data_IF_147693332460
#
_entry.id   IF_147693332460
#
_cell.length_a   1.000
_cell.length_b   1.000
_cell.length_c   1.000
_cell.angle_alpha   90.00
_cell.angle_beta   90.00
_cell.angle_gamma   90.00
#
_symmetry.space_group_name_H-M   'P 1'
#
loop_
_entity.id
_entity.type
_entity.pdbx_description
1 polymer ?
#
# COMPACT_ATOMS: atom_id res chain seq x y z
N UNK A 1 -42.73 12.85 -19.47
CA UNK A 1 -43.66 11.65 -18.23
C UNK A 1 -43.05 10.31 -18.53
N UNK A 2 -43.03 9.77 -19.12
CA UNK A 2 -42.04 8.27 -18.79
C UNK A 2 -41.17 7.77 -18.26
N UNK A 3 -39.77 9.09 -18.34
CA UNK A 3 -38.42 8.67 -17.31
C UNK A 3 -39.04 9.07 -16.36
N UNK A 4 -39.75 9.70 -15.60
CA UNK A 4 -40.00 9.79 -14.12
C UNK A 4 -40.78 8.20 -13.41
N UNK A 5 -41.42 7.94 -14.35
CA UNK A 5 -42.35 6.88 -14.38
C UNK A 5 -41.42 5.45 -13.92
N UNK A 6 -40.66 5.31 -15.01
CA UNK A 6 -39.90 4.43 -14.88
C UNK A 6 -39.03 4.11 -13.30
N UNK A 7 -38.29 5.84 -13.47
CA UNK A 7 -37.19 5.95 -12.32
C UNK A 7 -38.09 5.30 -10.79
N UNK A 8 -39.20 5.97 -11.05
CA UNK A 8 -40.25 5.41 -9.50
C UNK A 8 -40.26 3.94 -9.38
N UNK A 9 -40.69 3.40 -10.81
CA UNK A 9 -40.89 1.80 -10.63
C UNK A 9 -39.88 0.69 -10.41
N UNK A 10 -38.92 1.62 -10.90
CA UNK A 10 -37.46 0.54 -11.24
C UNK A 10 -36.35 1.25 -10.60
N UNK A 11 -36.18 2.21 -9.59
CA UNK A 11 -35.50 2.74 -8.78
C UNK A 11 -33.92 2.24 -8.60
N UNK A 12 -34.33 1.14 -8.26
CA UNK A 12 -33.36 0.40 -7.46
C UNK A 12 -32.26 -0.48 -8.57
N UNK A 13 -32.97 -0.53 -9.71
CA UNK A 13 -32.92 -1.17 -10.93
C UNK A 13 -31.87 -0.60 -11.69
N UNK A 14 -32.00 1.16 -11.87
CA UNK A 14 -31.79 1.82 -12.04
C UNK A 14 -30.26 2.46 -11.41
N UNK A 15 -30.55 2.33 -10.40
CA UNK A 15 -29.21 2.84 -9.54
C UNK A 15 -28.30 1.79 -9.28
N UNK A 16 -28.41 0.57 -9.45
CA UNK A 16 -27.58 -0.73 -9.85
C UNK A 16 -26.79 -0.62 -11.24
N UNK A 17 -27.49 -0.10 -12.30
CA UNK A 17 -27.30 -0.56 -13.56
C UNK A 17 -25.99 1.16 -13.66
N UNK A 18 -26.48 2.43 -13.00
CA UNK A 18 -26.04 3.54 -12.96
C UNK A 18 -23.98 3.18 -12.16
N UNK A 19 -24.43 2.66 -11.11
CA UNK A 19 -23.01 2.26 -10.35
C UNK A 19 -22.16 1.11 -10.88
N UNK A 20 -23.29 0.28 -11.96
CA UNK A 20 -22.11 -0.81 -12.63
C UNK A 20 -21.27 -0.19 -14.12
N UNK A 21 -22.30 0.33 -14.47
CA UNK A 21 -21.56 1.28 -15.55
C UNK A 21 -20.20 2.49 -15.05
N UNK A 22 -20.95 2.93 -13.87
CA UNK A 22 -20.25 3.95 -13.22
C UNK A 22 -18.41 3.39 -12.71
N UNK A 23 -18.73 1.73 -12.67
CA UNK A 23 -17.26 0.98 -12.54
C UNK A 23 -16.79 0.44 -13.43
N UNK A 24 -17.49 0.15 -14.23
CA UNK A 24 -17.26 -0.80 -15.51
C UNK A 24 -16.34 0.50 -16.63
N UNK A 25 -17.07 1.53 -16.76
CA UNK A 25 -16.23 2.33 -17.97
C UNK A 25 -15.10 2.68 -17.44
N UNK A 26 -14.71 3.32 -16.00
CA UNK A 26 -13.69 3.66 -15.50
C UNK A 26 -12.31 2.54 -16.23
N UNK A 27 -12.73 1.17 -15.61
CA UNK A 27 -11.85 0.18 -16.03
C UNK A 27 -11.35 -0.49 -17.51
N UNK A 28 -12.46 0.49 -18.82
CA UNK A 28 -11.86 -0.13 -20.05
C UNK A 28 -11.05 1.48 -21.01
N UNK A 29 -11.91 2.45 -19.97
CA UNK A 29 -11.21 4.44 -20.03
C UNK A 29 -10.71 4.78 -18.57
N UNK A 30 -9.79 4.46 -18.34
CA UNK A 30 -9.17 4.92 -17.06
C UNK A 30 -9.56 6.33 -17.05
N UNK A 31 -9.90 7.31 -16.85
CA UNK A 31 -10.22 8.73 -16.72
C UNK A 31 -9.37 9.08 -15.81
N UNK A 32 -8.00 9.80 -16.11
CA UNK A 32 -6.70 10.54 -15.84
C UNK A 32 -7.01 11.26 -14.70
N UNK A 33 -7.67 11.20 -13.50
CA UNK A 33 -7.98 12.36 -12.99
C UNK A 33 -6.47 12.72 -12.21
N UNK A 34 -6.78 14.54 -11.91
CA UNK A 34 -5.24 14.59 -11.13
C UNK A 34 -5.28 14.62 -10.02
N UNK A 35 -3.72 12.92 -9.62
CA UNK A 35 -4.26 13.04 -8.52
C UNK A 35 -3.18 14.04 -7.41
N UNK A 36 -3.65 15.17 -7.07
CA UNK A 36 -3.07 16.20 -5.69
C UNK A 36 -2.50 15.46 -4.65
N UNK A 37 -0.76 15.91 -4.89
CA UNK A 37 0.06 15.21 -3.91
C UNK A 37 0.02 16.08 -2.60
N UNK A 38 -0.55 15.92 -1.56
CA UNK A 38 -0.51 16.51 -0.32
C UNK A 38 0.74 16.64 0.61
N UNK A 39 0.81 17.80 1.26
CA UNK A 39 1.63 17.96 2.32
C UNK A 39 2.19 16.60 3.01
N UNK A 40 1.74 15.85 3.62
CA UNK A 40 1.75 14.86 4.43
C UNK A 40 2.76 13.95 3.85
N UNK A 41 2.06 13.47 2.42
CA UNK A 41 2.86 12.70 1.09
C UNK A 41 4.23 13.25 1.17
N UNK A 42 4.72 14.56 0.47
CA UNK A 42 5.43 14.98 0.37
C UNK A 42 6.83 15.02 1.64
N UNK A 43 6.11 15.42 2.92
CA UNK A 43 7.10 15.40 3.79
C UNK A 43 7.34 14.11 4.21
N UNK A 44 6.77 12.85 3.94
CA UNK A 44 7.41 11.94 3.97
C UNK A 44 8.34 10.96 3.02
N UNK A 45 8.16 11.36 1.68
CA UNK A 45 9.34 11.99 0.72
C UNK A 45 10.38 12.37 1.14
N UNK A 46 10.35 13.79 2.00
CA UNK A 46 11.70 14.58 1.47
C UNK A 46 12.26 14.10 2.79
N UNK A 47 11.48 13.38 3.63
CA UNK A 47 12.35 12.59 5.13
C UNK A 47 13.08 11.41 4.33
N UNK A 48 12.40 10.83 3.75
CA UNK A 48 13.22 9.32 3.05
C UNK A 48 14.42 9.60 2.52
N UNK A 49 14.08 10.96 1.67
CA UNK A 49 15.34 11.42 0.46
C UNK A 49 16.32 12.26 1.56
N UNK A 50 15.98 12.88 2.80
CA UNK A 50 16.99 13.42 3.75
C UNK A 50 17.95 12.32 4.40
N UNK A 51 17.33 11.18 4.13
CA UNK A 51 18.82 9.71 4.34
C UNK A 51 19.37 9.41 3.85
N UNK A 52 21.20 9.31 4.66
CA UNK A 52 22.23 9.30 4.26
C UNK A 52 21.93 7.26 3.95
N UNK A 53 23.17 6.96 3.15
CA UNK A 53 23.73 6.22 2.92
C UNK A 53 23.87 5.32 4.13
N UNK A 54 23.55 4.01 4.43
CA UNK A 54 23.58 3.31 5.81
C UNK A 54 23.14 3.59 6.93
N UNK A 55 22.06 4.66 7.25
CA UNK A 55 21.59 5.09 7.95
C UNK A 55 20.53 3.53 8.12
N UNK A 56 20.15 3.70 9.72
CA UNK A 56 19.27 2.83 10.26
C UNK A 56 17.71 2.82 10.46
N UNK A 57 16.75 2.10 9.79
CA UNK A 57 15.15 2.46 9.21
C UNK A 57 14.54 1.78 9.96
N UNK A 58 13.78 1.07 11.03
CA UNK A 58 12.77 0.33 11.24
C UNK A 58 11.49 -0.01 10.73
N UNK A 59 11.20 -0.61 9.77
CA UNK A 59 9.71 -0.71 9.04
C UNK A 59 8.96 -1.71 10.07
N UNK A 60 7.74 -1.56 10.06
CA UNK A 60 6.48 -2.49 10.77
C UNK A 60 5.28 -2.55 9.37
N UNK A 61 5.57 -4.05 9.45
CA UNK A 61 4.71 -4.66 8.41
C UNK A 61 3.19 -5.49 9.19
N UNK A 62 2.40 -4.10 9.54
CA UNK A 62 1.14 -4.47 10.63
C UNK A 62 -0.03 -4.43 9.88
N UNK A 63 0.15 -4.89 8.80
CA UNK A 63 -1.32 -5.83 8.20
C UNK A 63 -1.62 -6.68 7.87
N UNK A 64 -2.63 -7.26 7.98
CA UNK A 64 -2.91 -8.78 7.29
C UNK A 64 -2.91 -8.91 6.04
N UNK A 65 -3.22 -10.35 5.38
CA UNK A 65 -3.66 -10.84 3.70
C UNK A 65 -4.48 -10.04 3.02
N UNK A 66 -5.78 -9.70 4.12
CA UNK A 66 -7.23 -9.33 4.08
C UNK A 66 -6.42 -7.63 3.24
N UNK A 67 -5.51 -6.88 4.66
CA UNK A 67 -5.48 -5.91 3.87
C UNK A 67 -4.70 -5.58 2.84
N UNK A 68 -4.01 -6.52 2.71
CA UNK A 68 -2.76 -6.57 1.44
C UNK A 68 -3.13 -5.85 0.33
N UNK A 69 -4.26 -6.16 -0.72
CA UNK A 69 -4.81 -5.13 -1.78
C UNK A 69 -4.73 -3.93 -1.46
N UNK A 70 -4.51 -3.22 -0.23
CA UNK A 70 -4.64 -1.84 -0.16
C UNK A 70 -3.54 -1.37 0.15
N UNK A 71 -2.53 -2.02 1.48
CA UNK A 71 -1.83 -1.84 2.13
C UNK A 71 -0.23 -2.27 1.14
N UNK A 72 -0.28 -3.15 0.48
CA UNK A 72 0.76 -3.53 -0.25
C UNK A 72 1.15 -2.61 -1.09
N UNK A 73 0.61 -1.83 -2.26
CA UNK A 73 0.74 -1.12 -2.87
C UNK A 73 1.20 0.62 -2.73
N UNK A 74 0.71 0.95 -1.49
CA UNK A 74 1.48 2.12 -0.94
C UNK A 74 2.87 1.16 -0.05
N UNK A 75 2.78 0.41 0.45
CA UNK A 75 4.07 0.31 1.10
C UNK A 75 5.37 -0.55 0.28
N UNK A 76 5.06 -0.83 -0.96
CA UNK A 76 5.62 -1.37 -2.02
C UNK A 76 7.26 -0.10 -2.19
N UNK A 77 5.96 0.88 -2.59
CA UNK A 77 6.76 1.79 -3.06
C UNK A 77 8.04 2.58 -1.71
N UNK A 78 7.29 2.57 -1.04
CA UNK A 78 8.19 3.13 0.10
C UNK A 78 9.73 2.48 0.69
N UNK A 79 9.15 1.23 0.68
CA UNK A 79 10.24 0.07 0.62
C UNK A 79 11.45 0.11 0.24
N UNK A 80 10.61 0.00 -1.35
CA UNK A 80 11.52 0.10 -2.56
C UNK A 80 12.79 1.75 -2.50
N UNK A 81 12.19 2.49 -2.59
CA UNK A 81 12.95 4.44 -2.34
C UNK A 81 13.90 3.92 -1.02
N UNK A 82 13.18 3.01 -0.14
CA UNK A 82 14.52 3.06 1.45
C UNK A 82 16.01 1.56 0.11
N UNK A 83 15.33 1.09 -0.20
CA UNK A 83 16.42 0.22 -0.93
C UNK A 83 17.07 0.98 -1.91
N UNK A 84 16.75 2.09 -2.58
CA UNK A 84 17.79 2.38 -3.67
C UNK A 84 17.77 3.72 -2.75
N UNK A 85 18.28 3.76 -1.40
CA UNK A 85 18.66 4.74 -0.68
C UNK A 85 19.93 4.15 -0.34
N UNK A 86 20.28 2.81 -0.40
CA UNK A 86 21.38 2.03 0.29
C UNK A 86 21.10 2.26 1.83
N UNK A 87 19.63 2.49 2.68
CA UNK A 87 20.08 2.62 3.77
C UNK A 87 20.03 0.78 4.58
N UNK A 88 19.99 0.86 6.01
CA UNK A 88 20.19 -0.53 6.55
C UNK A 88 18.40 -0.47 6.85
N UNK A 89 17.98 -1.42 6.75
CA UNK A 89 16.25 -1.88 6.94
C UNK A 89 15.91 -3.26 8.29
N UNK A 90 15.57 -2.83 9.21
CA UNK A 90 14.98 -3.26 9.69
C UNK A 90 13.73 -4.00 10.15
N UNK A 91 13.05 -4.95 9.25
CA UNK A 91 11.90 -5.23 9.50
C UNK A 91 11.54 -5.79 10.65
N UNK A 92 10.03 -5.31 11.31
CA UNK A 92 9.40 -5.62 12.47
C UNK A 92 8.16 -5.84 12.15
N UNK A 93 7.36 -7.27 13.05
CA UNK A 93 6.19 -7.13 12.86
C UNK A 93 5.31 -7.24 14.35
N UNK A 94 3.90 -6.54 14.90
CA UNK A 94 3.61 -6.98 16.07
C UNK A 94 1.82 -7.51 15.53
N UNK A 95 1.89 -8.18 14.45
CA UNK A 95 0.76 -9.20 14.18
C UNK A 95 1.64 -10.34 13.92
N UNK A 96 0.72 -11.21 13.91
CA UNK A 96 1.44 -12.47 13.86
C UNK A 96 1.45 -12.79 12.10
N UNK A 97 0.30 -12.00 11.26
CA UNK A 97 0.67 -12.07 9.84
C UNK A 97 1.38 -11.27 9.33
N UNK A 98 2.07 -10.29 10.62
CA UNK A 98 3.33 -9.24 9.83
C UNK A 98 4.79 -10.04 9.04
N UNK A 99 5.08 -11.22 9.55
CA UNK A 99 6.54 -11.90 8.88
C UNK A 99 6.00 -12.78 7.26
N UNK A 100 4.84 -13.00 7.32
CA UNK A 100 4.48 -13.12 6.34
C UNK A 100 4.03 -12.27 4.99
N UNK A 101 3.59 -11.22 5.39
CA UNK A 101 3.78 -9.66 4.86
C UNK A 101 4.52 -9.52 4.37
N UNK A 102 5.58 -9.33 4.92
CA UNK A 102 6.83 -8.94 4.90
C UNK A 102 7.81 -9.34 3.80
N UNK A 103 8.11 -10.80 3.60
CA UNK A 103 8.53 -11.55 3.10
C UNK A 103 7.36 -11.20 1.49
N UNK A 104 6.35 -11.08 1.68
CA UNK A 104 5.65 -10.82 0.78
C UNK A 104 5.93 -9.83 -0.34
N UNK A 105 6.44 -8.49 0.47
CA UNK A 105 6.05 -7.60 0.50
C UNK A 105 7.68 -7.66 -0.22
N UNK A 106 8.98 -7.92 -0.14
CA UNK A 106 10.19 -8.61 -0.32
C UNK A 106 10.35 -8.88 -1.75
N UNK A 107 9.69 -10.19 -1.93
CA UNK A 107 9.12 -10.78 -3.37
C UNK A 107 8.42 -9.71 -4.25
N UNK A 108 7.60 -8.26 -3.93
CA UNK A 108 7.30 -7.61 -4.83
C UNK A 108 8.02 -6.60 -5.20
N UNK A 109 9.19 -6.37 -4.89
CA UNK A 109 10.26 -5.15 -5.13
C UNK A 109 11.22 -5.32 -4.81
N UNK A 110 12.11 -5.07 -6.42
CA UNK A 110 13.38 -4.98 -6.27
C UNK A 110 14.55 -4.42 -5.27
N UNK A 111 14.90 -5.45 -4.67
CA UNK A 111 15.82 -5.15 -3.65
C UNK A 111 17.23 -4.53 -3.92
N UNK A 112 17.28 -4.92 -5.43
CA UNK A 112 18.90 -4.48 -5.74
C UNK A 112 19.84 -5.79 -5.58
N UNK A 113 20.95 -5.13 -5.18
CA UNK A 113 22.12 -6.20 -4.86
C UNK A 113 22.54 -6.35 -3.40
N UNK A 114 21.06 -6.13 -2.06
CA UNK A 114 20.94 -6.42 -1.00
C UNK A 114 21.21 -7.63 -0.67
N UNK A 115 22.05 -7.53 0.74
CA UNK A 115 22.25 -9.22 1.03
C UNK A 115 21.46 -9.31 3.01
N UNK A 116 21.03 -10.05 2.57
CA UNK A 116 20.22 -10.47 3.83
C UNK A 116 21.35 -10.80 5.08
N UNK A 117 20.47 -10.10 6.61
CA UNK A 117 21.65 -10.12 7.29
C UNK A 117 22.93 -9.10 7.20
N UNK A 118 22.89 -8.43 5.93
CA UNK A 118 23.86 -7.17 6.09
C UNK A 118 23.56 -5.91 5.59
N UNK A 119 22.40 -5.67 4.82
CA UNK A 119 21.59 -4.67 4.29
C UNK A 119 20.16 -4.61 4.93
N UNK A 120 19.64 -5.80 5.27
CA UNK A 120 18.06 -6.03 6.07
C UNK A 120 17.86 -7.43 6.67
N UNK A 121 16.94 -6.98 7.28
CA UNK A 121 16.48 -8.06 8.74
C UNK A 121 15.44 -8.54 8.60
N UNK A 122 14.57 -9.66 8.54
CA UNK A 122 13.48 -9.53 9.03
C UNK A 122 13.10 -9.99 10.84
N UNK A 123 12.92 -9.69 11.46
CA UNK A 123 12.99 -9.68 13.12
C UNK A 123 11.40 -10.61 13.41
N UNK A 124 10.87 -10.63 12.39
CA UNK A 124 9.31 -11.34 12.44
C UNK A 124 8.57 -10.62 13.38
N UNK A 125 8.02 -11.50 14.54
CA UNK A 125 6.94 -11.35 15.31
C UNK A 125 7.51 -11.42 16.11
N UNK A 126 6.91 -9.76 17.35
CA UNK A 126 7.32 -9.24 18.29
C UNK A 126 6.47 -9.73 19.29
N UNK A 127 6.19 -10.28 20.08
CA UNK A 127 5.14 -10.09 21.32
C UNK A 127 5.54 -9.29 22.18
N UNK A 128 4.26 -8.29 22.85
CA UNK A 128 4.25 -7.42 23.47
C UNK A 128 2.81 -6.65 23.88
N UNK A 129 1.62 -6.94 23.09
CA UNK A 129 0.31 -6.29 23.21
C UNK A 129 -0.18 -7.15 24.06
N UNK A 130 0.05 -7.79 24.84
CA UNK A 130 -0.77 -7.90 25.69
C UNK A 130 -1.06 -7.67 27.44
N UNK A 131 -2.16 -7.08 26.67
CA UNK A 131 -3.09 -6.46 28.13
C UNK A 131 -4.06 -6.94 28.75
#
# INVERSE_FOLDING_TARGET
>A
MKFGEIMDKYYRQIIFLAVLAGCFIPAFYPFGFPIAVTDNTLNAHNYIESLEKGDLVLVATDYGAAMWTEAGPAMNPIVQHLFEKEVKIVFVGFSIEAPLMTERLLNEIDTGNTVYGVDYVNLGYIPGAET
#
